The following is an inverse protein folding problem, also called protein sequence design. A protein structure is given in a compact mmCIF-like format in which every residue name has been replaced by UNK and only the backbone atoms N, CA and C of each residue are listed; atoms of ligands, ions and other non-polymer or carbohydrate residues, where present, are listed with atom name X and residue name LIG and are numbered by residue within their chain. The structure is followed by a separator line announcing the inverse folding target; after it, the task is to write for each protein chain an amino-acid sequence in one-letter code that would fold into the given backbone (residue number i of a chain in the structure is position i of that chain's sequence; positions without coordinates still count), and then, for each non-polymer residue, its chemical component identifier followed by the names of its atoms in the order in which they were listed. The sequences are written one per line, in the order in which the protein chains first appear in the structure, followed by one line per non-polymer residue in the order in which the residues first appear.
data_IF_873751547489
#
_entry.id   IF_873751547489
#
_cell.length_a   1.000
_cell.length_b   1.000
_cell.length_c   1.000
_cell.angle_alpha   90.00
_cell.angle_beta   90.00
_cell.angle_gamma   90.00
#
_symmetry.space_group_name_H-M   'P 1'
#
loop_
_entity.id
_entity.type
_entity.pdbx_description
1 polymer ?
#
# COMPACT_ATOMS: atom_id res chain seq x y z
N UNK A 1 -1.23 20.73 -20.83
CA UNK A 1 -2.60 21.09 -20.32
C UNK A 1 -2.10 21.52 -19.01
N UNK A 2 -2.27 22.67 -18.25
CA UNK A 2 -1.58 23.23 -17.31
C UNK A 2 -2.64 23.01 -15.48
N UNK A 3 -1.64 22.34 -14.57
CA UNK A 3 -2.20 21.75 -13.67
C UNK A 3 -2.76 23.05 -12.26
N UNK A 4 -2.45 24.02 -12.99
CA UNK A 4 -3.18 25.35 -11.84
C UNK A 4 -4.15 25.68 -12.40
N UNK A 5 -4.75 25.27 -13.13
CA UNK A 5 -6.21 25.82 -14.19
C UNK A 5 -7.17 25.21 -13.33
N UNK A 6 -6.95 24.08 -12.54
CA UNK A 6 -7.75 23.52 -11.61
C UNK A 6 -7.95 23.73 -9.96
N UNK A 7 -7.18 24.60 -9.71
CA UNK A 7 -6.89 24.74 -8.45
C UNK A 7 -7.30 26.62 -8.35
N UNK A 8 -7.83 27.33 -9.40
CA UNK A 8 -8.03 28.60 -9.59
C UNK A 8 -9.86 28.61 -9.40
N UNK A 9 -10.66 27.31 -9.53
CA UNK A 9 -12.01 27.18 -9.27
C UNK A 9 -12.75 26.49 -8.23
N UNK A 10 -12.01 26.31 -7.19
CA UNK A 10 -12.27 26.25 -5.89
C UNK A 10 -11.96 27.30 -4.69
N UNK A 11 -12.03 28.42 -5.24
CA UNK A 11 -12.60 29.71 -4.18
C UNK A 11 -13.79 29.79 -3.74
N UNK A 12 -14.29 29.37 -2.39
CA UNK A 12 -15.50 29.59 -1.82
C UNK A 12 -15.67 30.97 -1.53
N UNK A 13 -16.33 31.96 -1.90
CA UNK A 13 -16.93 33.24 -0.99
C UNK A 13 -17.11 33.09 0.28
N UNK A 14 -16.24 33.58 1.03
CA UNK A 14 -16.28 33.68 2.56
C UNK A 14 -17.53 34.99 2.77
N UNK A 15 -18.85 34.67 2.47
CA UNK A 15 -20.13 35.62 2.48
C UNK A 15 -20.93 35.27 3.62
N UNK A 16 -20.71 35.10 4.71
CA UNK A 16 -22.18 34.54 5.47
C UNK A 16 -22.26 34.72 6.95
N UNK A 17 -21.81 36.37 7.38
CA UNK A 17 -21.67 36.32 8.95
C UNK A 17 -23.40 36.47 9.36
N UNK A 18 -23.95 35.84 9.69
CA UNK A 18 -25.28 35.64 10.40
C UNK A 18 -25.16 36.47 11.33
N UNK A 19 -26.32 37.66 11.08
CA UNK A 19 -26.46 38.73 12.19
C UNK A 19 -26.74 38.01 13.29
N UNK A 20 -26.42 38.67 14.75
CA UNK A 20 -26.86 38.25 15.97
C UNK A 20 -28.02 39.66 16.49
N UNK A 21 -29.17 39.19 16.35
CA UNK A 21 -30.75 40.13 16.55
C UNK A 21 -30.66 40.40 18.43
N UNK A 22 -30.02 41.42 18.91
CA UNK A 22 -29.77 41.56 20.19
C UNK A 22 -32.22 41.76 20.47
N UNK A 23 -32.23 41.21 21.18
CA UNK A 23 -33.59 41.21 21.94
C UNK A 23 -33.59 41.60 23.35
N UNK A 24 -34.01 43.17 23.43
CA UNK A 24 -34.76 43.76 24.62
C UNK A 24 -34.13 42.71 25.92
N UNK A 25 -33.60 43.45 26.65
CA UNK A 25 -33.61 43.98 28.25
C UNK A 25 -34.87 44.83 28.73
N UNK A 26 -35.94 44.83 28.51
CA UNK A 26 -36.54 45.93 29.52
C UNK A 26 -37.63 45.19 30.59
N UNK A 27 -37.70 45.64 31.70
CA UNK A 27 -38.88 45.43 33.04
C UNK A 27 -37.97 44.84 34.42
N UNK A 28 -37.43 45.43 35.09
CA UNK A 28 -37.57 45.38 36.64
C UNK A 28 -38.87 45.91 36.90
N UNK A 29 -39.57 44.69 37.44
CA UNK A 29 -40.57 45.13 38.70
C UNK A 29 -39.92 45.65 39.43
N UNK A 30 -40.47 46.48 40.37
CA UNK A 30 -40.33 47.44 41.74
C UNK A 30 -41.05 46.23 42.62
N UNK A 31 -40.21 46.26 43.73
CA UNK A 31 -40.70 45.56 45.11
C UNK A 31 -42.13 46.11 45.62
N UNK A 32 -43.31 45.46 45.88
CA UNK A 32 -44.19 45.31 46.27
C UNK A 32 -44.05 44.57 47.71
N UNK A 33 -43.71 45.23 49.13
CA UNK A 33 -44.41 44.48 50.65
C UNK A 33 -45.12 43.47 50.33
N UNK A 34 -44.97 42.42 51.57
CA UNK A 34 -46.38 41.95 52.29
C UNK A 34 -47.47 41.29 51.77
N UNK A 35 -47.11 39.77 51.14
CA UNK A 35 -48.16 39.02 51.22
C UNK A 35 -47.75 37.21 51.91
N UNK A 36 -47.14 37.14 53.07
CA UNK A 36 -46.81 36.06 53.43
C UNK A 36 -48.06 35.19 54.07
N UNK A 37 -48.56 34.55 52.88
CA UNK A 37 -49.99 34.19 53.25
C UNK A 37 -51.11 33.57 52.66
N UNK A 38 -51.06 33.76 51.02
CA UNK A 38 -51.76 33.14 50.03
C UNK A 38 -50.82 31.62 50.13
N UNK A 39 -51.52 30.54 50.06
CA UNK A 39 -51.53 29.17 49.71
C UNK A 39 -51.68 29.38 48.29
N UNK A 40 -50.22 28.75 47.54
CA UNK A 40 -50.14 29.11 46.16
C UNK A 40 -51.27 28.81 45.46
N UNK A 41 -51.92 28.46 44.28
CA UNK A 41 -52.96 27.50 43.49
C UNK A 41 -52.31 26.56 43.22
N UNK A 42 -53.46 25.65 43.66
CA UNK A 42 -52.93 24.14 42.95
C UNK A 42 -52.29 23.78 41.74
N UNK A 43 -52.66 24.76 41.14
CA UNK A 43 -52.42 24.25 39.52
C UNK A 43 -51.18 24.99 39.10
N UNK A 44 -50.15 26.03 39.94
CA UNK A 44 -49.20 26.94 39.55
C UNK A 44 -47.69 26.08 39.94
N UNK A 45 -48.02 24.63 40.65
CA UNK A 45 -47.17 23.81 40.78
C UNK A 45 -46.27 23.31 39.53
N UNK A 46 -48.14 22.88 38.99
CA UNK A 46 -47.99 21.95 37.44
C UNK A 46 -47.43 22.89 36.61
N UNK A 47 -47.56 23.93 36.01
CA UNK A 47 -46.51 24.51 35.27
C UNK A 47 -45.40 25.18 35.71
N UNK A 48 -44.56 25.64 37.20
CA UNK A 48 -43.26 25.19 37.31
C UNK A 48 -42.74 23.97 37.25
N UNK A 49 -43.27 23.03 37.75
CA UNK A 49 -43.01 21.47 36.73
C UNK A 49 -42.39 21.43 35.50
N UNK A 50 -43.17 21.87 34.64
CA UNK A 50 -43.29 21.60 32.58
C UNK A 50 -42.21 22.17 32.50
N UNK A 51 -42.57 23.68 32.98
CA UNK A 51 -41.63 24.98 32.52
C UNK A 51 -39.86 24.51 32.80
N UNK A 52 -39.86 23.89 34.37
CA UNK A 52 -38.44 23.40 34.49
C UNK A 52 -37.74 21.85 33.96
N UNK A 53 -39.11 21.06 33.50
CA UNK A 53 -39.07 19.69 32.77
C UNK A 53 -38.36 19.93 31.67
N UNK A 54 -39.00 20.91 30.87
CA UNK A 54 -39.07 21.87 29.38
C UNK A 54 -37.52 22.09 29.03
N UNK A 55 -36.76 22.75 29.88
CA UNK A 55 -35.64 23.35 29.78
C UNK A 55 -34.55 22.26 30.02
N UNK A 56 -34.36 21.78 31.54
CA UNK A 56 -33.43 20.65 31.34
C UNK A 56 -33.55 19.51 30.77
N UNK A 57 -34.77 18.89 30.00
CA UNK A 57 -34.48 18.21 29.11
C UNK A 57 -33.98 18.46 27.93
N UNK A 58 -33.94 19.77 27.37
CA UNK A 58 -33.80 20.44 26.36
C UNK A 58 -31.77 20.72 26.42
N UNK A 59 -31.43 20.77 27.59
CA UNK A 59 -30.13 21.04 28.18
C UNK A 59 -29.59 19.32 28.20
N UNK A 60 -29.59 19.06 29.19
CA UNK A 60 -29.49 17.46 28.53
C UNK A 60 -29.16 17.00 27.05
N UNK A 61 -30.38 17.09 26.23
CA UNK A 61 -30.09 16.32 25.13
C UNK A 61 -29.28 17.62 24.04
N UNK A 62 -29.53 18.89 24.24
CA UNK A 62 -28.03 19.35 23.85
C UNK A 62 -26.87 18.75 24.26
N UNK A 63 -26.16 18.44 25.38
CA UNK A 63 -25.11 18.27 25.74
C UNK A 63 -25.03 16.93 25.36
N UNK A 64 -25.74 16.02 25.21
CA UNK A 64 -25.99 14.53 24.59
C UNK A 64 -25.28 14.61 23.06
N UNK A 65 -26.21 15.40 22.31
CA UNK A 65 -25.59 15.73 21.13
C UNK A 65 -24.36 16.36 20.88
N UNK A 66 -23.91 16.97 21.56
CA UNK A 66 -22.63 18.00 21.48
C UNK A 66 -21.51 16.52 21.97
N UNK A 67 -21.66 16.11 22.84
CA UNK A 67 -21.07 14.87 23.10
C UNK A 67 -20.52 13.71 22.05
N UNK A 68 -21.95 13.22 21.34
CA UNK A 68 -22.01 12.29 20.31
C UNK A 68 -21.17 13.04 19.10
N UNK A 69 -21.65 14.12 18.92
CA UNK A 69 -20.69 14.56 17.75
C UNK A 69 -18.70 14.53 18.16
N UNK A 70 -18.48 14.91 18.88
CA UNK A 70 -17.25 14.62 19.65
C UNK A 70 -16.69 13.43 19.63
N UNK A 71 -17.62 12.31 19.59
CA UNK A 71 -17.00 10.90 19.35
C UNK A 71 -17.04 10.40 18.20
N UNK A 72 -17.97 11.09 17.16
CA UNK A 72 -17.64 10.53 15.65
C UNK A 72 -16.48 11.63 15.41
N UNK A 73 -16.50 12.80 15.35
CA UNK A 73 -15.53 13.40 15.46
C UNK A 73 -13.51 12.93 15.66
N UNK A 74 -13.92 12.40 17.08
CA UNK A 74 -12.45 11.41 17.22
C UNK A 74 -12.38 10.00 16.37
N UNK A 75 -13.39 9.62 16.22
CA UNK A 75 -13.18 8.30 15.41
C UNK A 75 -12.99 8.67 14.07
N UNK A 76 -13.52 9.83 13.38
CA UNK A 76 -13.17 9.91 11.78
C UNK A 76 -11.28 10.14 11.82
N UNK A 77 -11.05 11.12 12.72
CA UNK A 77 -9.74 11.93 12.90
C UNK A 77 -8.90 10.51 13.09
N UNK A 78 -8.97 9.37 13.96
CA UNK A 78 -8.73 7.85 14.02
C UNK A 78 -8.53 7.11 13.10
N UNK A 79 -9.25 7.57 11.96
CA UNK A 79 -9.49 6.80 10.71
C UNK A 79 -8.67 6.65 9.86
N UNK A 80 -8.69 8.26 9.77
CA UNK A 80 -7.45 8.90 8.84
C UNK A 80 -5.95 8.90 9.45
N UNK A 81 -6.28 8.97 10.56
CA UNK A 81 -4.25 8.86 11.43
C UNK A 81 -3.94 7.34 11.33
N UNK A 82 -4.66 6.60 11.49
CA UNK A 82 -4.47 4.83 11.68
C UNK A 82 -4.28 4.65 9.34
N UNK A 83 -5.05 4.86 8.75
CA UNK A 83 -4.93 4.75 7.31
C UNK A 83 -3.67 5.33 6.81
N UNK A 84 -3.22 6.96 7.35
CA UNK A 84 -1.87 7.45 6.90
C UNK A 84 -0.92 6.68 7.30
N UNK A 85 -0.69 6.66 8.77
CA UNK A 85 0.40 5.72 9.65
C UNK A 85 0.55 4.78 8.81
N UNK A 86 -0.64 3.50 8.78
CA UNK A 86 -0.41 2.27 8.04
C UNK A 86 -0.29 2.36 6.53
N UNK A 87 -0.83 3.05 5.91
CA UNK A 87 0.03 3.56 4.58
C UNK A 87 1.55 3.70 4.54
N UNK A 88 1.85 4.79 5.46
CA UNK A 88 3.41 4.61 5.23
C UNK A 88 4.30 3.90 6.00
N UNK A 89 3.64 3.40 7.12
CA UNK A 89 4.55 2.25 7.43
C UNK A 89 4.28 0.84 7.14
N UNK A 90 3.21 0.95 6.28
CA UNK A 90 3.47 -0.37 4.96
C UNK A 90 4.06 -0.26 3.69
N UNK A 91 3.99 0.88 3.51
CA UNK A 91 5.21 1.52 2.26
C UNK A 91 6.40 1.19 3.19
N UNK A 92 6.80 1.64 3.99
CA UNK A 92 8.04 1.68 4.34
C UNK A 92 8.29 -0.17 4.91
N UNK A 93 7.70 -0.99 5.15
CA UNK A 93 7.57 -2.14 5.81
C UNK A 93 7.79 -3.09 4.17
N UNK A 94 7.46 -2.88 2.84
CA UNK A 94 6.81 -3.46 1.79
C UNK A 94 8.79 -2.88 1.46
N UNK A 95 9.28 -1.85 1.60
CA UNK A 95 10.53 -1.77 1.18
C UNK A 95 11.70 -2.55 1.75
N UNK A 96 11.45 -2.18 3.44
CA UNK A 96 12.13 -2.93 3.99
C UNK A 96 12.27 -4.59 4.39
N UNK A 97 11.17 -5.34 4.19
CA UNK A 97 11.01 -6.60 3.83
C UNK A 97 11.56 -7.05 2.86
N UNK A 98 11.16 -6.40 1.38
CA UNK A 98 12.00 -6.44 0.47
C UNK A 98 12.75 -6.36 0.35
N UNK A 99 13.59 -5.25 0.67
CA UNK A 99 15.51 -4.97 0.80
C UNK A 99 16.26 -6.26 1.56
N UNK A 100 15.10 -6.49 2.88
CA UNK A 100 15.72 -7.49 3.68
C UNK A 100 15.70 -8.66 3.02
N UNK A 101 14.49 -9.12 2.39
CA UNK A 101 14.67 -10.21 1.40
C UNK A 101 15.47 -10.55 0.73
N UNK A 102 15.84 -9.77 -0.01
CA UNK A 102 16.77 -9.65 -1.18
C UNK A 102 18.75 -9.77 -0.56
N UNK A 103 18.54 -9.28 0.61
CA UNK A 103 19.46 -9.60 1.41
C UNK A 103 19.81 -10.70 2.15
N UNK A 104 18.92 -11.25 2.81
CA UNK A 104 18.62 -12.62 3.19
C UNK A 104 18.78 -13.27 2.03
N UNK A 105 18.31 -13.41 0.59
CA UNK A 105 18.11 -14.56 -0.17
C UNK A 105 19.60 -14.61 -1.04
N UNK A 106 20.69 -13.26 -0.94
CA UNK A 106 21.75 -12.63 -1.38
C UNK A 106 22.78 -13.83 -0.40
N UNK A 107 22.58 -13.20 1.21
CA UNK A 107 23.57 -13.98 2.10
C UNK A 107 22.68 -15.50 2.31
N UNK A 108 22.08 -15.98 1.74
CA UNK A 108 22.01 -17.63 2.11
C UNK A 108 22.27 -18.22 1.04
N UNK A 109 22.75 -17.38 -0.66
CA UNK A 109 22.90 -18.15 -1.69
C UNK A 109 24.61 -17.99 -1.19
N UNK A 110 24.78 -17.07 -0.48
CA UNK A 110 26.30 -16.81 -0.26
C UNK A 110 27.14 -17.65 0.81
N UNK A 111 26.21 -18.31 2.01
CA UNK A 111 26.16 -19.06 2.93
C UNK A 111 26.40 -20.17 2.08
N UNK A 112 25.25 -20.97 1.12
CA UNK A 112 24.95 -21.97 0.47
C UNK A 112 26.57 -22.53 -0.40
N UNK A 113 26.84 -20.91 -1.26
CA UNK A 113 28.39 -21.55 -2.00
C UNK A 113 29.64 -21.33 -1.17
N UNK A 114 29.70 -20.62 0.75
CA UNK A 114 30.52 -20.89 1.47
C UNK A 114 30.92 -21.95 2.19
N UNK A 115 29.80 -22.97 2.15
CA UNK A 115 29.52 -23.73 2.93
C UNK A 115 29.49 -24.98 1.43
N UNK A 116 29.89 -24.80 0.83
CA UNK A 116 29.84 -25.78 -0.43
C UNK A 116 30.86 -26.45 -0.13
N UNK A 117 31.00 -27.90 -0.25
CA UNK A 117 32.03 -28.70 0.00
C UNK A 117 32.82 -28.68 -1.12
N UNK A 118 34.20 -27.58 -0.99
CA UNK A 118 34.92 -28.31 -2.14
C UNK A 118 35.53 -29.35 -2.65
N UNK A 119 35.23 -30.08 -1.29
CA UNK A 119 35.76 -32.17 -1.74
C UNK A 119 35.00 -32.46 -2.32
N UNK A 120 34.85 -32.87 -3.83
CA UNK A 120 34.19 -33.43 -3.89
C UNK A 120 33.52 -35.10 -3.99
N UNK A 121 32.47 -34.69 -3.12
CA UNK A 121 32.59 -35.76 -1.88
C UNK A 121 30.96 -36.37 -2.49
N UNK A 122 30.56 -37.47 -2.72
CA UNK A 122 29.24 -37.96 -3.31
C UNK A 122 28.10 -37.25 -2.30
N UNK A 123 27.70 -35.82 -3.05
CA UNK A 123 26.04 -36.10 -2.11
C UNK A 123 24.73 -36.69 -1.42
N UNK A 124 24.86 -36.45 0.02
CA UNK A 124 24.03 -37.31 0.33
C UNK A 124 22.43 -37.58 -0.08
N UNK A 125 21.65 -38.17 -0.38
CA UNK A 125 19.91 -38.06 -0.51
C UNK A 125 19.53 -36.75 -0.20
N UNK A 126 19.91 -36.77 1.27
CA UNK A 126 19.09 -35.79 1.64
C UNK A 126 19.17 -34.21 1.55
N UNK A 127 20.99 -33.88 1.23
CA UNK A 127 21.23 -32.50 0.48
C UNK A 127 21.06 -32.54 -0.85
N UNK A 128 20.52 -33.83 -1.68
CA UNK A 128 19.94 -33.20 -2.97
C UNK A 128 18.90 -32.93 -3.05
N UNK A 129 17.75 -33.19 -1.63
CA UNK A 129 16.47 -33.10 -1.72
C UNK A 129 16.03 -31.62 -1.34
N UNK A 130 17.14 -30.91 -0.39
CA UNK A 130 17.41 -29.56 0.22
C UNK A 130 17.29 -28.65 -1.12
N UNK A 131 18.65 -29.11 -2.10
CA UNK A 131 18.88 -28.25 -3.40
C UNK A 131 17.52 -27.50 -3.89
N UNK A 132 17.25 -29.37 -4.58
CA UNK A 132 15.74 -29.23 -5.74
C UNK A 132 14.57 -28.39 -4.79
N UNK A 133 14.75 -28.64 -3.69
CA UNK A 133 13.70 -27.70 -3.23
C UNK A 133 13.55 -26.46 -2.87
N UNK A 134 15.14 -26.14 -2.49
CA UNK A 134 15.44 -24.39 -2.58
C UNK A 134 15.46 -23.82 -4.32
N UNK A 135 16.06 -24.63 -5.06
CA UNK A 135 15.39 -24.12 -6.75
C UNK A 135 14.22 -24.08 -6.50
N UNK A 136 13.01 -24.78 -6.27
CA UNK A 136 11.99 -24.62 -6.45
C UNK A 136 11.25 -23.74 -5.96
N UNK A 137 11.02 -23.38 -4.56
CA UNK A 137 10.94 -22.71 -3.70
C UNK A 137 11.38 -20.84 -4.34
N UNK A 138 12.42 -20.88 -4.93
CA UNK A 138 13.35 -19.91 -5.15
C UNK A 138 12.29 -19.44 -7.10
N UNK A 139 12.06 -20.62 -7.25
CA UNK A 139 11.42 -20.76 -9.05
C UNK A 139 9.86 -20.23 -8.43
N UNK A 140 9.19 -20.70 -7.90
CA UNK A 140 7.87 -20.56 -6.94
C UNK A 140 7.70 -18.91 -6.56
N UNK A 141 8.81 -18.35 -5.71
CA UNK A 141 8.72 -16.64 -5.61
C UNK A 141 9.03 -15.81 -6.60
N UNK A 142 9.64 -16.52 -7.33
CA UNK A 142 9.99 -15.35 -8.54
C UNK A 142 9.11 -15.40 -9.38
N UNK A 143 8.27 -16.72 -9.80
CA UNK A 143 6.95 -16.81 -10.28
C UNK A 143 5.64 -16.06 -10.02
N UNK A 144 5.52 -16.00 -8.73
CA UNK A 144 4.37 -15.18 -7.95
C UNK A 144 5.01 -13.93 -8.29
N UNK A 145 6.20 -13.53 -7.87
CA UNK A 145 6.20 -11.81 -7.95
C UNK A 145 5.83 -11.35 -9.31
N UNK A 146 6.47 -12.04 -10.24
CA UNK A 146 6.15 -11.64 -11.90
C UNK A 146 5.08 -11.57 -12.31
N UNK A 147 3.95 -12.78 -12.06
CA UNK A 147 2.14 -12.77 -11.99
C UNK A 147 1.81 -11.33 -11.02
N UNK A 148 2.17 -11.03 -9.71
CA UNK A 148 1.69 -9.85 -8.89
C UNK A 148 1.88 -8.64 -10.16
N UNK A 149 2.99 -8.60 -10.49
CA UNK A 149 3.44 -7.12 -11.12
C UNK A 149 2.80 -7.17 -12.32
N UNK A 150 2.50 -8.33 -13.02
CA UNK A 150 2.29 -8.23 -14.58
C UNK A 150 0.27 -7.96 -14.14
N UNK A 151 0.03 -8.16 -13.14
CA UNK A 151 -1.89 -7.86 -12.93
C UNK A 151 -1.62 -6.65 -12.69
N UNK A 152 -0.77 -6.05 -11.51
CA UNK A 152 -0.16 -4.47 -11.88
C UNK A 152 -0.36 -3.66 -12.56
N UNK A 153 0.57 -4.15 -13.71
CA UNK A 153 0.46 -3.12 -15.09
C UNK A 153 -0.58 -3.48 -15.66
N UNK A 154 -1.36 -4.52 -16.13
CA UNK A 154 -2.62 -4.51 -16.10
C UNK A 154 -3.76 -3.90 -15.71
N UNK A 155 -4.08 -3.44 -14.49
CA UNK A 155 -4.59 -2.76 -13.89
C UNK A 155 -4.63 -1.33 -13.85
N UNK A 156 -2.98 -0.70 -14.06
CA UNK A 156 -2.78 0.52 -14.78
C UNK A 156 -1.80 0.67 -16.02
N UNK A 157 -3.03 -0.04 -17.22
CA UNK A 157 -3.04 0.08 -18.67
C UNK A 157 -2.55 1.30 -19.24
N UNK A 158 -3.51 2.26 -18.61
CA UNK A 158 -3.55 3.46 -19.26
C UNK A 158 -2.06 3.98 -19.05
N UNK A 159 -1.96 4.60 -18.00
CA UNK A 159 -0.65 4.82 -17.29
C UNK A 159 0.66 4.19 -18.08
N UNK A 160 0.43 3.14 -18.04
CA UNK A 160 1.85 2.41 -18.88
C UNK A 160 1.70 2.23 -20.15
N UNK A 161 0.88 2.33 -21.01
CA UNK A 161 0.47 2.85 -22.82
C UNK A 161 1.12 4.19 -22.48
N UNK A 162 1.01 5.04 -21.93
CA UNK A 162 1.55 6.94 -21.75
C UNK A 162 2.77 6.38 -21.45
N UNK A 163 3.38 6.09 -20.68
CA UNK A 163 4.87 5.67 -20.36
C UNK A 163 5.91 5.41 -21.16
N UNK A 164 5.12 3.90 -21.90
CA UNK A 164 5.54 3.42 -23.47
C UNK A 164 5.99 4.37 -24.58
N UNK A 165 4.98 5.04 -25.07
CA UNK A 165 5.29 6.09 -26.05
C UNK A 165 5.78 7.30 -25.73
N UNK A 166 5.88 7.71 -23.97
CA UNK A 166 6.54 8.72 -24.03
C UNK A 166 7.98 8.26 -23.59
N UNK A 167 8.46 7.07 -24.04
CA UNK A 167 9.59 6.00 -23.98
C UNK A 167 10.28 5.99 -25.66
N UNK A 168 9.06 6.12 -26.44
CA UNK A 168 9.58 6.57 -27.83
C UNK A 168 9.16 5.00 -28.43
N UNK A 169 8.21 4.22 -27.53
CA UNK A 169 8.03 3.05 -28.06
C UNK A 169 6.39 3.13 -28.20
N UNK A 170 5.94 1.81 -29.09
CA UNK A 170 4.40 2.28 -29.81
C UNK A 170 3.46 1.61 -28.11
N UNK A 171 2.86 1.78 -28.33
CA UNK A 171 1.72 1.39 -27.11
C UNK A 171 1.72 -0.18 -27.22
N UNK A 172 1.24 -0.69 -28.26
CA UNK A 172 1.36 -2.73 -28.24
C UNK A 172 2.61 -2.89 -27.71
N UNK A 173 3.53 -2.70 -27.63
CA UNK A 173 4.85 -3.34 -27.24
C UNK A 173 4.79 -3.37 -25.75
N UNK A 174 4.35 -2.61 -24.95
CA UNK A 174 4.05 -3.26 -23.58
C UNK A 174 3.32 -4.38 -23.39
N UNK A 175 2.64 -4.50 -24.00
CA UNK A 175 1.41 -5.94 -24.06
C UNK A 175 2.54 -7.17 -24.12
N UNK A 176 3.31 -6.57 -25.69
CA UNK A 176 4.32 -7.70 -26.04
C UNK A 176 5.59 -7.75 -24.63
N UNK A 177 5.22 -7.15 -24.17
CA UNK A 177 6.36 -7.21 -22.76
C UNK A 177 5.98 -8.14 -21.68
N UNK A 178 4.85 -7.74 -21.56
CA UNK A 178 3.41 -8.26 -20.22
C UNK A 178 3.64 -10.14 -20.88
N UNK A 179 3.05 -10.06 -22.38
CA UNK A 179 3.16 -11.09 -22.29
C UNK A 179 4.60 -12.49 -22.27
N UNK A 180 5.28 -11.44 -22.46
CA UNK A 180 6.91 -12.12 -22.29
C UNK A 180 6.94 -12.76 -20.74
N UNK A 181 7.01 -11.59 -20.04
CA UNK A 181 6.68 -11.53 -18.36
C UNK A 181 6.21 -12.47 -18.13
N UNK A 182 4.99 -12.51 -18.46
CA UNK A 182 4.03 -13.63 -18.03
C UNK A 182 4.36 -15.01 -18.27
N UNK A 183 4.72 -15.46 -19.29
CA UNK A 183 5.37 -16.96 -20.44
C UNK A 183 6.72 -16.78 -19.61
N UNK A 184 7.06 -16.36 -19.86
CA UNK A 184 8.72 -16.31 -19.11
C UNK A 184 8.47 -16.88 -17.54
N UNK A 185 7.85 -16.58 -16.66
CA UNK A 185 7.34 -16.64 -15.40
C UNK A 185 6.86 -18.54 -15.22
N UNK A 186 5.79 -18.56 -16.39
CA UNK A 186 5.41 -20.06 -16.37
C UNK A 186 6.18 -20.87 -16.47
N UNK A 187 7.40 -20.43 -17.42
CA UNK A 187 8.57 -21.44 -17.63
C UNK A 187 9.50 -21.60 -16.32
N UNK A 188 9.62 -20.28 -16.03
CA UNK A 188 10.45 -20.58 -14.46
C UNK A 188 9.73 -21.69 -13.61
N UNK A 189 8.76 -21.52 -13.63
CA UNK A 189 7.75 -22.81 -12.80
C UNK A 189 7.79 -23.92 -12.98
N UNK A 190 7.46 -24.09 -14.50
CA UNK A 190 6.88 -25.63 -14.81
C UNK A 190 8.15 -26.13 -15.31
N UNK A 191 8.64 -25.55 -15.87
CA UNK A 191 10.00 -26.33 -16.67
C UNK A 191 11.00 -27.03 -15.72
N UNK A 192 12.10 -27.88 -16.74
CA UNK A 192 12.99 -28.53 -15.68
C UNK A 192 13.96 -27.32 -15.83
N UNK A 193 15.56 -27.82 -15.41
CA UNK A 193 16.75 -26.71 -15.24
C UNK A 193 16.99 -26.53 -16.22
N UNK A 194 16.98 -26.97 -17.58
CA UNK A 194 17.33 -26.35 -18.98
C UNK A 194 16.23 -25.01 -18.96
N UNK A 195 14.74 -25.25 -18.92
CA UNK A 195 13.84 -24.11 -19.15
C UNK A 195 13.84 -23.22 -18.54
N UNK A 196 13.88 -23.57 -17.38
CA UNK A 196 14.55 -22.54 -15.68
C UNK A 196 15.84 -21.33 -16.47
N UNK A 197 16.65 -22.37 -16.38
CA UNK A 197 17.73 -20.91 -16.77
C UNK A 197 17.68 -20.03 -18.64
N UNK A 198 16.69 -20.82 -19.78
CA UNK A 198 16.47 -19.83 -20.73
C UNK A 198 15.59 -18.85 -20.12
N UNK A 199 14.45 -19.12 -19.51
CA UNK A 199 13.94 -18.42 -19.11
C UNK A 199 13.81 -17.17 -17.77
N UNK A 200 14.90 -17.13 -16.87
CA UNK A 200 15.90 -16.60 -16.09
C UNK A 200 16.55 -15.49 -16.97
N UNK A 201 17.07 -16.12 -17.80
CA UNK A 201 18.25 -15.11 -19.02
C UNK A 201 17.42 -14.46 -19.84
N UNK A 202 15.83 -14.87 -20.39
CA UNK A 202 15.24 -13.86 -21.11
C UNK A 202 14.80 -13.13 -20.40
N UNK A 203 14.19 -13.15 -19.05
CA UNK A 203 12.98 -12.14 -18.21
C UNK A 203 14.55 -11.18 -17.42
N UNK A 204 15.98 -11.58 -17.48
CA UNK A 204 16.74 -10.66 -17.06
C UNK A 204 17.10 -9.58 -17.72
N UNK A 205 17.10 -9.97 -18.78
CA UNK A 205 17.21 -9.31 -20.17
C UNK A 205 15.92 -8.29 -20.38
N UNK A 206 14.62 -8.73 -19.95
CA UNK A 206 13.36 -7.63 -20.39
C UNK A 206 13.67 -6.66 -18.79
N UNK A 207 14.37 -6.92 -17.31
CA UNK A 207 14.53 -6.55 -16.53
C UNK A 207 15.51 -5.35 -17.19
N UNK A 208 16.43 -5.67 -17.42
CA UNK A 208 17.47 -4.64 -17.66
C UNK A 208 17.50 -3.37 -18.96
N UNK A 209 16.43 -4.47 -19.92
CA UNK A 209 15.36 -2.80 -21.27
C UNK A 209 14.90 -2.44 -19.93
N UNK A 210 14.15 -2.77 -18.94
CA UNK A 210 12.82 -1.85 -18.12
C UNK A 210 13.91 -0.61 -17.38
N UNK A 211 14.68 -1.22 -16.69
CA UNK A 211 15.94 -0.28 -16.28
C UNK A 211 16.43 0.36 -16.69
N UNK A 212 17.28 -0.05 -18.00
CA UNK A 212 17.82 1.16 -19.51
C UNK A 212 16.35 2.31 -19.90
N UNK A 213 15.58 1.86 -19.90
CA UNK A 213 14.36 2.62 -20.43
C UNK A 213 14.05 3.64 -18.74
N UNK A 214 14.15 3.60 -17.65
CA UNK A 214 13.94 4.59 -16.75
C UNK A 214 15.30 5.09 -16.88
N UNK A 215 16.53 5.04 -16.95
CA UNK A 215 17.73 5.54 -17.20
C UNK A 215 17.81 6.48 -18.05
N UNK A 216 16.98 6.01 -19.35
CA UNK A 216 16.77 6.93 -20.36
C UNK A 216 16.02 7.97 -20.85
N UNK A 217 14.94 7.88 -20.08
CA UNK A 217 13.74 8.99 -19.54
C UNK A 217 14.50 9.86 -18.81
N UNK A 218 15.15 9.55 -17.68
CA UNK A 218 15.86 10.26 -16.73
C UNK A 218 15.05 10.49 -15.28
N UNK A 219 13.88 9.40 -15.32
CA UNK A 219 13.39 8.89 -14.14
C UNK A 219 14.04 8.44 -12.96
N UNK A 220 13.76 8.85 -11.98
CA UNK A 220 14.43 8.60 -10.34
C UNK A 220 14.70 7.10 -10.11
N UNK A 221 15.50 6.99 -9.60
CA UNK A 221 16.33 5.81 -9.58
C UNK A 221 14.89 4.99 -8.86
N UNK A 222 14.12 5.34 -7.83
CA UNK A 222 12.94 4.88 -7.12
C UNK A 222 12.04 4.40 -7.97
N UNK A 223 12.07 4.53 -9.39
CA UNK A 223 11.13 4.28 -10.01
C UNK A 223 11.38 2.68 -10.54
N UNK A 224 12.76 3.03 -11.03
CA UNK A 224 13.24 1.30 -11.47
C UNK A 224 13.48 0.19 -10.39
N UNK A 225 13.46 0.58 -8.90
CA UNK A 225 13.53 -0.41 -7.75
C UNK A 225 13.32 -1.46 -7.94
N UNK A 226 11.70 -1.62 -8.50
CA UNK A 226 11.36 -2.90 -8.63
C UNK A 226 11.89 -3.77 -9.93
N UNK A 227 12.20 -3.26 -11.25
CA UNK A 227 13.00 -3.85 -11.85
C UNK A 227 14.09 -4.78 -11.56
N UNK A 228 14.74 -3.83 -10.25
CA UNK A 228 16.12 -3.91 -10.29
C UNK A 228 15.91 -5.02 -9.09
N UNK A 229 14.74 -5.33 -8.37
CA UNK A 229 14.79 -6.56 -7.14
C UNK A 229 14.34 -7.92 -7.95
N UNK A 230 13.47 -7.33 -9.26
CA UNK A 230 13.33 -8.81 -10.29
C UNK A 230 14.45 -8.96 -10.71
N UNK A 231 15.40 -8.82 -11.06
CA UNK A 231 16.76 -8.72 -11.85
C UNK A 231 17.69 -9.44 -10.59
N UNK A 232 17.33 -9.21 -9.42
CA UNK A 232 18.67 -9.41 -8.43
C UNK A 232 17.89 -10.98 -7.88
N UNK A 233 16.57 -11.16 -8.21
CA UNK A 233 16.15 -12.50 -7.86
C UNK A 233 16.12 -13.40 -8.91
N UNK A 234 15.70 -12.99 -9.82
CA UNK A 234 16.29 -13.70 -11.13
C UNK A 234 18.19 -13.87 -11.03
N UNK A 235 18.57 -13.11 -10.86
CA UNK A 235 20.08 -13.52 -10.88
C UNK A 235 20.43 -14.84 -10.17
N UNK A 236 19.86 -14.82 -8.55
CA UNK A 236 20.11 -15.61 -7.70
C UNK A 236 19.72 -17.10 -8.36
N UNK A 237 18.21 -17.23 -8.89
CA UNK A 237 17.60 -18.39 -9.33
C UNK A 237 18.62 -18.92 -10.54
N UNK A 238 18.96 -17.63 -11.41
CA UNK A 238 19.98 -18.33 -12.82
C UNK A 238 21.21 -18.60 -12.40
N UNK A 239 21.70 -18.22 -11.46
CA UNK A 239 23.16 -18.52 -10.34
C UNK A 239 22.78 -20.48 -10.12
N UNK A 240 21.46 -20.50 -9.08
CA UNK A 240 21.68 -22.18 -8.42
C UNK A 240 20.79 -22.91 -9.35
N UNK A 241 20.31 -22.40 -10.79
CA UNK A 241 20.44 -23.24 -12.00
C UNK A 241 21.25 -24.01 -12.56
N UNK A 242 22.61 -23.04 -12.71
CA UNK A 242 23.54 -23.54 -13.47
C UNK A 242 24.44 -23.88 -12.58
N UNK A 243 24.56 -23.70 -11.15
CA UNK A 243 25.56 -24.67 -10.28
C UNK A 243 24.55 -26.36 -10.54
N UNK A 244 23.22 -26.62 -10.72
CA UNK A 244 22.40 -27.33 -10.48
C UNK A 244 22.90 -28.40 -11.97
N UNK A 245 22.80 -27.79 -13.10
CA UNK A 245 23.15 -28.05 -14.22
C UNK A 245 24.36 -28.56 -13.99
N UNK A 246 25.36 -27.81 -13.89
CA UNK A 246 27.07 -28.20 -14.00
C UNK A 246 27.15 -29.53 -13.26
N UNK A 247 26.64 -29.69 -12.11
CA UNK A 247 26.63 -31.14 -11.34
C UNK A 247 25.73 -32.31 -12.17
N UNK A 248 24.84 -31.93 -12.93
CA UNK A 248 24.19 -33.11 -13.64
C UNK A 248 24.79 -33.13 -15.37
N UNK A 249 25.67 -32.58 -15.24
CA UNK A 249 26.84 -32.91 -16.54
C UNK A 249 27.87 -33.63 -16.45
N UNK A 250 28.46 -33.44 -14.86
CA UNK A 250 29.43 -33.92 -14.16
C UNK A 250 29.76 -35.22 -14.05
N UNK A 251 28.19 -35.61 -13.54
CA UNK A 251 28.06 -37.08 -12.88
C UNK A 251 27.55 -38.06 -14.43
N UNK A 252 27.69 -37.43 -15.89
CA UNK A 252 27.41 -38.21 -17.18
C UNK A 252 28.84 -38.64 -17.62
N UNK A 253 29.45 -38.05 -17.04
CA UNK A 253 31.28 -38.74 -17.35
C UNK A 253 31.42 -38.89 -16.57
#
# INVERSE_FOLDING_TARGET
MDINEHLRRASIPADGATRLTSHDRDGIPESTDGDAGKSMPDDAWISLLNEGASTASVELAAKGLFGLSIIILVTQLWTLFTRSTYRSFAAMADQWVVAGGVLWCCMAVLICAAIWPRNGLMWSKQQRLGWTLSITSAALMVSIKFFMFEVGKLRHNVEMEDFFRASGYPAWFHYAIVALEIAGSLVVLLAGLKGRVTASLMLLGIMVGAILTHVHNGDPWSDAYDALFQAAYLAVLLVLCLIARNQATLRRL
#
